data_IF_272529219848
#
_entry.id   IF_272529219848
#
_cell.length_a   1.000
_cell.length_b   1.000
_cell.length_c   1.000
_cell.angle_alpha   90.00
_cell.angle_beta   90.00
_cell.angle_gamma   90.00
#
_symmetry.space_group_name_H-M   'P 1'
#
loop_
_entity.id
_entity.type
_entity.pdbx_description
1 polymer ?
#
# COMPACT_ATOMS: atom_id res chain seq x y z
N UNK A 1 14.48 -1.17 11.22
CA UNK A 1 13.54 -2.12 11.25
C UNK A 1 12.41 -1.95 12.18
N UNK A 2 11.14 -1.75 11.32
CA UNK A 2 10.08 -1.81 12.69
C UNK A 2 10.28 -2.73 13.73
N UNK A 3 9.81 -2.70 14.92
CA UNK A 3 9.81 -3.58 15.94
C UNK A 3 8.45 -4.14 16.24
N UNK A 4 8.04 -5.36 17.00
CA UNK A 4 6.74 -5.45 17.27
C UNK A 4 5.75 -4.53 18.15
N UNK A 5 4.96 -4.76 17.35
CA UNK A 5 3.74 -3.50 18.53
C UNK A 5 4.24 -2.08 18.34
N UNK A 6 5.11 -1.53 17.37
CA UNK A 6 5.07 -0.67 17.32
C UNK A 6 4.48 0.46 16.53
N UNK A 7 3.73 1.76 16.89
CA UNK A 7 2.27 2.18 16.14
C UNK A 7 3.19 3.39 15.44
N UNK A 8 2.15 3.17 14.33
CA UNK A 8 2.27 4.14 13.29
C UNK A 8 1.01 5.07 13.42
N UNK A 9 1.76 6.32 12.80
CA UNK A 9 0.63 7.17 13.27
C UNK A 9 -0.09 7.53 11.39
N UNK A 10 -1.20 7.46 11.25
CA UNK A 10 -1.97 7.71 10.44
C UNK A 10 -2.48 8.87 10.03
N UNK A 11 -1.72 10.01 9.08
CA UNK A 11 -2.58 10.89 8.74
C UNK A 11 -3.10 11.48 7.42
N UNK A 12 -4.61 12.24 7.85
CA UNK A 12 -5.67 12.04 6.88
C UNK A 12 -4.81 13.21 5.64
N UNK A 13 -5.49 12.93 4.15
CA UNK A 13 -4.98 13.80 2.73
C UNK A 13 -5.04 15.23 3.14
N UNK A 14 -6.24 15.67 3.74
CA UNK A 14 -6.49 17.17 4.40
C UNK A 14 -5.19 17.69 5.62
N UNK A 15 -5.16 16.57 6.32
CA UNK A 15 -3.76 16.95 7.51
C UNK A 15 -2.60 17.27 6.29
N UNK A 16 -2.24 16.19 5.87
CA UNK A 16 -1.00 16.50 4.86
C UNK A 16 -1.05 17.83 4.55
N UNK A 17 -2.36 18.35 3.18
CA UNK A 17 -2.30 19.32 2.77
C UNK A 17 -2.09 20.95 3.53
N UNK A 18 -2.55 21.12 4.76
CA UNK A 18 -2.76 22.23 5.67
C UNK A 18 -1.38 22.21 6.39
N UNK A 19 -1.05 21.17 6.89
CA UNK A 19 0.75 20.79 7.25
C UNK A 19 1.95 21.83 5.86
N UNK A 20 1.58 21.05 5.07
CA UNK A 20 2.33 21.77 3.04
C UNK A 20 2.21 23.52 3.35
N UNK A 21 1.18 23.46 3.40
CA UNK A 21 0.38 25.28 3.38
C UNK A 21 0.96 25.86 4.09
N UNK A 22 0.92 25.56 5.91
CA UNK A 22 1.51 26.40 6.60
C UNK A 22 2.60 26.36 6.95
N UNK A 23 3.90 25.74 6.02
CA UNK A 23 4.90 25.38 6.00
C UNK A 23 5.31 26.43 4.23
N UNK A 24 4.46 26.55 3.58
CA UNK A 24 4.79 27.59 2.14
C UNK A 24 4.26 28.50 2.13
N UNK A 25 3.21 29.15 3.54
CA UNK A 25 3.00 30.33 3.24
C UNK A 25 3.79 30.82 4.77
N UNK A 26 4.49 30.08 6.07
CA UNK A 26 5.14 30.65 7.25
C UNK A 26 6.33 30.35 6.67
N UNK A 27 7.33 31.22 7.88
CA UNK A 27 8.78 31.31 7.68
C UNK A 27 9.45 30.47 8.87
N UNK A 28 8.59 29.52 9.38
CA UNK A 28 9.04 28.08 10.17
C UNK A 28 9.75 27.14 9.93
N UNK A 29 10.87 26.86 10.66
CA UNK A 29 11.64 25.76 9.98
C UNK A 29 10.24 24.65 10.42
N UNK A 30 11.37 23.39 9.32
CA UNK A 30 10.74 22.33 9.38
C UNK A 30 10.52 21.55 10.57
N UNK A 31 10.78 21.61 11.12
CA UNK A 31 11.27 20.69 13.36
C UNK A 31 10.02 22.03 13.57
N UNK A 32 10.32 23.03 14.01
CA UNK A 32 9.17 23.97 14.83
C UNK A 32 8.02 23.76 14.42
N UNK A 33 7.34 23.46 13.22
CA UNK A 33 5.95 23.19 12.14
C UNK A 33 5.86 22.01 12.82
N UNK A 34 6.86 21.15 12.52
CA UNK A 34 6.66 19.69 12.94
C UNK A 34 5.94 19.30 14.34
N UNK A 35 6.73 19.98 15.26
CA UNK A 35 6.26 20.17 16.46
C UNK A 35 4.90 20.43 17.01
N UNK A 36 4.68 22.14 16.49
CA UNK A 36 3.80 22.58 16.45
C UNK A 36 2.46 21.83 16.21
N UNK A 37 2.68 20.74 14.98
CA UNK A 37 1.45 20.31 14.38
C UNK A 37 1.64 18.51 14.67
N UNK A 38 2.40 18.29 15.99
CA UNK A 38 2.24 16.97 16.43
C UNK A 38 2.92 15.97 15.21
N UNK A 39 3.66 16.15 14.62
CA UNK A 39 3.97 15.58 13.39
C UNK A 39 5.08 14.43 13.80
N UNK A 40 5.35 13.59 14.08
CA UNK A 40 6.11 12.58 14.53
C UNK A 40 7.95 12.86 14.43
N UNK A 41 7.89 13.43 13.23
CA UNK A 41 9.38 13.52 12.05
C UNK A 41 8.99 14.67 11.29
N UNK A 42 9.95 15.80 11.45
CA UNK A 42 9.86 16.51 10.59
C UNK A 42 10.73 16.25 8.89
N UNK A 43 10.87 15.02 8.86
CA UNK A 43 11.37 14.37 7.52
C UNK A 43 9.85 14.03 6.70
N UNK A 44 9.11 13.50 7.94
CA UNK A 44 7.51 13.27 7.03
C UNK A 44 7.14 14.62 5.86
N UNK A 45 7.59 15.62 7.09
CA UNK A 45 6.64 16.72 6.86
C UNK A 45 7.84 17.45 5.11
N UNK A 46 9.03 17.28 5.32
CA UNK A 46 9.81 17.23 4.03
C UNK A 46 9.13 16.44 2.73
N UNK A 47 9.04 15.58 3.00
CA UNK A 47 8.73 14.31 2.23
C UNK A 47 7.38 15.04 1.57
N UNK A 48 6.55 15.01 2.33
CA UNK A 48 5.19 15.70 1.94
C UNK A 48 5.15 16.72 1.43
N UNK A 49 6.28 17.93 1.72
CA UNK A 49 5.99 19.23 0.91
C UNK A 49 6.59 18.57 -0.61
N UNK A 50 7.71 17.87 -0.59
CA UNK A 50 8.30 17.70 -1.96
C UNK A 50 7.61 17.04 -2.79
N UNK A 51 6.34 15.99 -2.30
CA UNK A 51 5.63 15.81 -3.38
C UNK A 51 4.87 16.93 -3.81
N UNK A 52 3.87 17.40 -2.75
CA UNK A 52 3.15 18.25 -3.34
C UNK A 52 3.97 19.28 -4.36
N UNK A 53 5.24 19.68 -4.79
CA UNK A 53 6.16 20.55 -5.20
C UNK A 53 6.45 19.39 -6.56
N UNK A 54 5.96 18.74 -6.72
CA UNK A 54 6.29 17.69 -8.29
C UNK A 54 4.73 17.12 -8.37
N UNK A 55 3.31 18.27 -7.89
CA UNK A 55 2.10 17.33 -7.66
C UNK A 55 1.97 15.96 -7.97
N UNK A 56 2.73 15.49 -7.33
CA UNK A 56 2.46 13.72 -6.61
C UNK A 56 1.36 13.54 -5.28
N UNK A 57 0.94 12.81 -5.74
CA UNK A 57 -0.17 12.27 -4.31
C UNK A 57 0.45 11.66 -3.18
N UNK A 58 0.07 11.97 -2.41
CA UNK A 58 0.51 12.18 -0.72
C UNK A 58 1.15 10.38 -0.31
N UNK A 59 -0.09 9.56 -0.67
CA UNK A 59 -0.80 8.23 -0.43
C UNK A 59 -0.25 7.70 -1.79
N UNK A 60 0.40 6.94 -2.46
CA UNK A 60 0.52 6.28 -3.65
C UNK A 60 0.65 4.59 -3.24
N UNK A 61 -0.11 4.67 -1.93
CA UNK A 61 -0.32 3.34 -1.21
C UNK A 61 -1.16 2.05 -2.50
N UNK A 62 -0.65 2.01 -3.47
CA UNK A 62 -0.92 0.98 -4.57
C UNK A 62 -2.57 0.37 -4.33
N UNK A 63 -3.76 0.92 -4.58
CA UNK A 63 -4.64 0.46 -4.66
C UNK A 63 -4.84 -0.76 -5.42
N UNK A 64 -4.14 -1.45 -6.20
CA UNK A 64 -3.83 -2.22 -7.37
C UNK A 64 -2.70 -3.10 -7.50
N UNK A 65 -2.42 -3.82 -5.99
CA UNK A 65 -1.92 -4.95 -6.85
C UNK A 65 -2.56 -6.16 -5.27
N UNK A 66 -3.05 -6.96 -5.58
CA UNK A 66 -3.34 -8.45 -4.82
C UNK A 66 -3.00 -8.49 -3.90
N UNK A 67 -2.73 -8.37 -2.63
CA UNK A 67 -2.24 -8.27 -1.25
C UNK A 67 -1.49 -10.20 -1.07
N UNK A 68 -1.98 -10.83 -1.88
CA UNK A 68 -1.41 -11.81 -2.14
C UNK A 68 -0.33 -12.56 -3.34
N UNK A 69 0.57 -11.84 -4.24
CA UNK A 69 1.71 -12.71 -4.76
C UNK A 69 1.78 -14.00 -4.06
N UNK A 70 1.67 -14.95 -4.53
CA UNK A 70 1.44 -16.33 -4.19
C UNK A 70 0.46 -17.02 -4.06
N UNK A 71 -0.46 -16.28 -2.74
CA UNK A 71 -1.36 -17.00 -2.37
C UNK A 71 -2.13 -18.13 -3.43
N UNK A 72 -2.75 -18.59 -3.67
CA UNK A 72 -3.88 -19.38 -4.83
C UNK A 72 -5.35 -18.80 -3.99
N UNK A 73 -5.55 -17.90 -4.79
CA UNK A 73 -7.22 -16.99 -4.77
C UNK A 73 -8.35 -17.58 -4.70
N UNK A 74 -8.82 -17.72 -3.47
CA UNK A 74 -9.93 -18.23 -2.73
C UNK A 74 -11.38 -18.20 -3.15
N UNK A 75 -11.31 -16.58 -3.62
CA UNK A 75 -12.73 -15.81 -4.13
C UNK A 75 -12.71 -15.67 -5.10
N UNK A 76 -13.61 -15.62 -6.15
CA UNK A 76 -13.87 -15.16 -7.23
C UNK A 76 -14.72 -13.91 -7.70
N UNK A 77 -14.86 -13.43 -8.84
CA UNK A 77 -15.83 -12.69 -9.14
C UNK A 77 -16.71 -12.93 -10.02
N UNK A 78 -16.50 -13.52 -10.57
CA UNK A 78 -17.29 -14.53 -11.91
C UNK A 78 -16.67 -15.86 -11.89
N UNK A 79 -18.20 -16.94 -11.93
CA UNK A 79 -18.27 -18.26 -12.51
C UNK A 79 -17.11 -18.52 -13.75
N UNK A 80 -16.30 -17.68 -14.68
CA UNK A 80 -15.78 -18.02 -15.86
C UNK A 80 -14.26 -18.13 -15.12
N UNK A 81 -14.27 -16.97 -14.30
CA UNK A 81 -12.90 -17.11 -13.65
C UNK A 81 -12.58 -17.99 -12.47
N UNK A 82 -12.93 -18.95 -11.97
CA UNK A 82 -13.11 -19.77 -10.86
C UNK A 82 -13.44 -21.25 -11.68
N UNK A 83 -13.58 -21.40 -12.90
CA UNK A 83 -13.84 -22.54 -13.72
C UNK A 83 -12.17 -22.25 -14.08
N UNK A 84 -11.79 -21.83 -15.03
CA UNK A 84 -10.75 -21.20 -15.32
C UNK A 84 -9.10 -21.67 -14.43
N UNK A 85 -9.69 -21.04 -13.03
CA UNK A 85 -8.93 -21.56 -12.21
C UNK A 85 -8.81 -23.15 -11.38
N UNK A 86 -9.84 -23.66 -11.67
CA UNK A 86 -10.29 -25.23 -11.54
C UNK A 86 -9.20 -25.74 -12.29
N UNK A 87 -9.42 -25.69 -13.67
CA UNK A 87 -8.65 -26.19 -14.42
C UNK A 87 -7.33 -26.52 -14.78
N UNK A 88 -6.95 -25.02 -14.54
CA UNK A 88 -5.33 -24.72 -14.16
C UNK A 88 -4.58 -26.11 -12.48
N UNK A 89 -5.58 -25.93 -11.93
CA UNK A 89 -5.58 -27.00 -10.96
C UNK A 89 -5.28 -28.20 -10.99
N UNK A 90 -6.36 -28.79 -11.72
CA UNK A 90 -6.73 -29.88 -12.32
C UNK A 90 -5.47 -30.50 -13.20
N UNK A 91 -4.74 -29.40 -14.64
CA UNK A 91 -4.25 -29.11 -14.82
C UNK A 91 -2.55 -29.88 -14.71
N UNK A 92 -2.04 -29.03 -13.62
CA UNK A 92 -1.30 -28.98 -12.41
C UNK A 92 -1.05 -30.72 -11.68
N UNK A 93 -2.41 -31.01 -11.33
CA UNK A 93 -2.03 -31.73 -10.54
C UNK A 93 -2.27 -33.51 -11.38
N UNK A 94 -2.57 -33.46 -12.96
CA UNK A 94 -2.98 -34.46 -13.76
C UNK A 94 -1.20 -34.43 -14.17
N UNK A 95 -0.37 -33.33 -14.02
CA UNK A 95 0.99 -33.28 -14.47
C UNK A 95 2.04 -33.81 -13.16
N UNK A 96 1.28 -33.17 -12.12
CA UNK A 96 2.16 -33.81 -10.85
C UNK A 96 1.92 -35.47 -10.37
N UNK A 97 0.85 -36.32 -11.07
CA UNK A 97 -0.13 -37.31 -10.79
C UNK A 97 -0.73 -37.83 -11.71
N UNK A 98 0.87 -38.63 -13.09
CA UNK A 98 0.59 -39.39 -14.31
C UNK A 98 -0.39 -40.51 -14.07
N UNK A 99 0.61 -41.01 -13.17
CA UNK A 99 -0.12 -42.56 -12.41
C UNK A 99 -1.74 -42.17 -12.46
N UNK A 100 -2.23 -40.91 -11.71
CA UNK A 100 -3.66 -41.30 -10.85
C UNK A 100 -4.80 -41.12 -12.26
N UNK A 101 -4.00 -40.82 -13.36
CA UNK A 101 -4.69 -40.60 -14.79
C UNK A 101 -4.96 -41.68 -14.92
N UNK A 102 -4.49 -42.75 -14.87
CA UNK A 102 -5.05 -44.03 -15.56
C UNK A 102 -5.72 -44.66 -15.76
N UNK A 103 -7.04 -44.61 -16.05
CA UNK A 103 -7.80 -46.14 -16.25
C UNK A 103 -7.91 -47.43 -16.49
#
# INVERSE_FOLDING_TARGET
MAKKGQQFQSYTEEFKLDAVRAYVNGSESYQRLSERLGIRSCTQLKVWVKKWKNGEPFDERSKGTAPFKGQPRTKFKTVEEERDYLKAQVAYLKKQYPNLVKE
#
